data_IF_372651855912
#
_entry.id   IF_372651855912
#
_cell.length_a   1.000
_cell.length_b   1.000
_cell.length_c   1.000
_cell.angle_alpha   90.00
_cell.angle_beta   90.00
_cell.angle_gamma   90.00
#
_symmetry.space_group_name_H-M   'P 1'
#
loop_
_entity.id
_entity.type
_entity.pdbx_description
1 polymer ?
#
# COMPACT_ATOMS: atom_id res chain seq x y z
N UNK A 1 -1.27 16.39 12.50
CA UNK A 1 -0.70 15.56 12.22
C UNK A 1 0.48 15.21 11.59
N UNK A 2 1.27 14.15 11.46
CA UNK A 2 2.66 13.78 11.49
C UNK A 2 3.04 13.85 9.58
N UNK A 3 4.07 14.70 9.70
CA UNK A 3 4.28 14.40 8.22
C UNK A 3 5.82 14.33 7.77
N UNK A 4 6.83 13.69 6.88
CA UNK A 4 7.78 13.97 7.05
C UNK A 4 8.18 14.70 5.44
N UNK A 5 7.39 13.91 4.24
CA UNK A 5 7.35 14.37 2.88
C UNK A 5 6.55 15.16 2.84
N UNK A 6 6.68 16.28 2.00
CA UNK A 6 5.80 17.34 1.32
C UNK A 6 5.07 16.88 0.02
N UNK A 7 4.07 17.28 -0.51
CA UNK A 7 3.63 17.03 -1.91
C UNK A 7 4.92 17.03 -3.01
N UNK A 8 5.69 17.47 -3.23
CA UNK A 8 6.70 17.77 -4.43
C UNK A 8 7.92 16.98 -4.00
N UNK A 9 7.96 16.08 -2.76
CA UNK A 9 8.71 15.45 -2.60
C UNK A 9 10.03 16.20 -1.71
N UNK A 10 9.90 17.38 -1.20
CA UNK A 10 10.95 17.86 0.05
C UNK A 10 10.81 17.10 1.21
N UNK A 11 12.03 16.39 1.74
CA UNK A 11 11.59 16.06 3.05
C UNK A 11 11.76 17.30 4.13
N UNK A 12 10.74 17.11 4.94
CA UNK A 12 10.41 18.15 6.34
C UNK A 12 11.30 18.04 7.74
N UNK A 13 11.23 16.49 8.07
CA UNK A 13 12.11 16.01 8.93
C UNK A 13 13.05 14.56 8.67
N UNK A 14 13.62 14.05 9.32
CA UNK A 14 14.46 13.11 9.34
C UNK A 14 13.93 11.42 8.31
N UNK A 15 14.28 11.31 7.70
CA UNK A 15 14.10 10.03 6.71
C UNK A 15 13.91 8.88 7.79
N UNK A 16 12.74 8.40 7.80
CA UNK A 16 12.68 7.12 8.81
C UNK A 16 13.42 5.97 8.17
N UNK A 17 13.55 6.00 6.99
CA UNK A 17 14.16 4.71 5.77
C UNK A 17 14.82 5.34 4.88
N UNK A 18 15.84 4.31 4.57
CA UNK A 18 17.13 4.40 3.75
C UNK A 18 16.72 4.36 2.41
N UNK A 19 17.00 4.91 1.34
CA UNK A 19 16.64 4.29 -0.43
C UNK A 19 16.46 3.02 -0.16
N UNK A 20 17.30 2.22 0.11
CA UNK A 20 17.91 0.47 -0.20
C UNK A 20 16.14 0.25 0.39
N UNK A 21 15.99 0.40 1.29
CA UNK A 21 14.46 0.16 2.32
C UNK A 21 13.19 0.53 1.29
N UNK A 22 13.44 1.76 0.75
CA UNK A 22 12.26 2.39 -0.15
C UNK A 22 11.99 1.54 -1.15
N UNK A 23 12.97 2.02 -2.18
CA UNK A 23 12.95 0.92 -3.43
C UNK A 23 11.77 -0.03 -2.99
N UNK A 24 12.15 -1.40 -2.88
CA UNK A 24 11.03 -2.01 -2.70
C UNK A 24 9.83 -1.86 -2.28
N UNK A 25 9.50 -0.66 -0.91
CA UNK A 25 8.25 -0.55 -1.09
C UNK A 25 7.40 0.23 -1.54
N UNK A 26 8.29 1.23 -2.81
CA UNK A 26 7.80 1.54 -4.00
C UNK A 26 7.04 1.28 -4.89
N UNK A 27 7.99 -0.07 -5.43
CA UNK A 27 8.10 -1.35 -5.90
C UNK A 27 6.54 -2.00 -5.70
N UNK A 28 6.24 -2.47 -4.37
CA UNK A 28 5.16 -3.07 -3.42
C UNK A 28 3.93 -2.16 -3.82
N UNK A 29 3.60 -0.92 -3.56
CA UNK A 29 2.83 0.11 -3.53
C UNK A 29 2.50 0.18 -5.75
N UNK A 30 3.21 -0.28 -6.34
CA UNK A 30 3.00 -0.28 -7.21
C UNK A 30 2.21 -1.44 -8.19
N UNK A 31 3.22 -2.28 -7.59
CA UNK A 31 2.27 -3.71 -7.78
C UNK A 31 0.74 -4.30 -7.59
N UNK A 32 0.32 -3.18 -5.53
CA UNK A 32 -0.78 -3.40 -5.25
C UNK A 32 -1.75 -2.34 -6.61
N UNK A 33 -1.49 -1.27 -6.39
CA UNK A 33 -2.14 -0.31 -7.64
C UNK A 33 -2.46 -1.08 -9.18
N UNK A 34 -1.46 -1.88 -9.45
CA UNK A 34 -1.76 -3.16 -11.06
C UNK A 34 -2.92 -3.81 -10.40
N UNK A 35 -2.60 -4.82 -8.77
CA UNK A 35 -3.55 -5.66 -8.88
C UNK A 35 -5.36 -4.70 -8.53
N UNK A 36 -5.05 -3.86 -7.88
CA UNK A 36 -6.28 -2.87 -7.96
C UNK A 36 -7.06 -2.63 -9.01
N UNK A 37 -6.52 -2.18 -9.95
CA UNK A 37 -7.13 -1.65 -11.38
C UNK A 37 -7.75 -2.74 -11.90
N UNK A 38 -6.80 -4.02 -12.22
CA UNK A 38 -7.32 -4.90 -12.49
C UNK A 38 -8.44 -5.80 -12.03
N UNK A 39 -8.44 -5.85 -10.72
CA UNK A 39 -9.67 -6.82 -9.54
C UNK A 39 -10.88 -5.45 -10.51
N UNK A 40 -10.66 -4.10 -10.29
CA UNK A 40 -11.63 -2.65 -10.71
C UNK A 40 -12.11 -3.68 -12.24
N UNK A 41 -10.96 -3.47 -12.87
CA UNK A 41 -11.37 -4.28 -14.66
C UNK A 41 -12.52 -5.31 -15.07
N UNK A 42 -11.89 -6.16 -13.87
CA UNK A 42 -12.34 -7.70 -13.89
C UNK A 42 -14.12 -7.62 -13.34
N UNK A 43 -14.59 -6.60 -12.35
CA UNK A 43 -15.66 -6.74 -11.72
C UNK A 43 -16.72 -5.56 -12.92
N UNK A 44 -16.06 -4.59 -13.65
CA UNK A 44 -16.62 -4.00 -14.67
C UNK A 44 -17.16 -5.16 -15.85
N UNK A 45 -16.22 -6.23 -16.10
CA UNK A 45 -16.84 -6.92 -16.87
C UNK A 45 -17.98 -8.20 -16.63
N UNK A 46 -18.02 -8.00 -15.64
CA UNK A 46 -18.60 -9.45 -14.52
C UNK A 46 -17.92 -10.53 -14.15
N UNK A 47 -16.43 -10.44 -14.36
CA UNK A 47 -16.15 -11.61 -14.24
C UNK A 47 -15.57 -12.11 -12.66
N UNK A 48 -15.73 -10.57 -11.70
CA UNK A 48 -15.57 -10.64 -10.56
C UNK A 48 -16.61 -10.05 -10.02
N UNK A 49 -17.43 -10.25 -8.74
CA UNK A 49 -18.48 -10.09 -8.23
C UNK A 49 -18.31 -9.30 -7.31
N UNK A 50 -18.37 -8.98 -6.50
CA UNK A 50 -17.96 -7.53 -5.47
C UNK A 50 -16.64 -7.41 -5.29
N UNK A 51 -15.58 -6.02 -5.79
CA UNK A 51 -14.60 -5.46 -5.51
C UNK A 51 -14.09 -4.25 -4.39
N UNK A 52 -13.36 -4.29 -3.47
CA UNK A 52 -13.33 -3.20 -2.57
C UNK A 52 -11.97 -2.74 -3.12
N UNK A 53 -12.28 -1.53 -4.00
CA UNK A 53 -10.90 -0.52 -4.06
C UNK A 53 -10.02 0.15 -3.26
N UNK A 54 -9.32 0.10 -3.58
CA UNK A 54 -8.03 0.84 -2.38
C UNK A 54 -6.72 1.50 -2.80
N UNK A 55 -7.09 1.88 -4.28
CA UNK A 55 -6.39 2.89 -4.82
C UNK A 55 -6.09 4.23 -4.28
N UNK A 56 -4.73 4.85 -3.96
CA UNK A 56 -4.77 6.09 -2.86
C UNK A 56 -4.44 5.39 -1.14
N UNK A 57 -4.37 4.18 -1.00
CA UNK A 57 -4.27 4.08 0.60
C UNK A 57 -2.66 2.78 0.39
N UNK A 58 -2.05 2.63 -0.61
CA UNK A 58 -1.34 1.44 -1.28
C UNK A 58 -0.33 1.87 0.18
N UNK A 59 0.57 2.88 0.62
CA UNK A 59 1.33 3.36 1.50
C UNK A 59 0.95 2.86 2.64
N UNK A 60 -0.28 3.17 3.00
CA UNK A 60 -0.64 3.18 4.69
C UNK A 60 -0.89 1.27 4.79
N UNK A 61 -1.07 0.96 3.57
CA UNK A 61 -0.74 -1.26 4.14
C UNK A 61 0.56 -1.29 4.38
N UNK A 62 1.09 -1.17 3.30
CA UNK A 62 2.33 -1.82 2.72
C UNK A 62 3.68 -1.37 3.95
N UNK A 63 3.41 0.29 4.63
CA UNK A 63 4.32 0.83 5.67
C UNK A 63 3.86 0.29 6.84
N UNK A 64 2.49 0.07 6.60
CA UNK A 64 1.94 -0.47 8.27
C UNK A 64 2.46 -1.90 8.24
N UNK A 65 2.81 -2.98 7.34
CA UNK A 65 2.72 -4.29 7.13
C UNK A 65 4.57 -4.32 7.33
N UNK A 66 5.59 -3.09 7.03
CA UNK A 66 6.70 -3.53 7.20
C UNK A 66 7.34 -3.94 8.49
N UNK A 67 7.20 -3.14 8.83
CA UNK A 67 7.94 -3.82 10.37
C UNK A 67 7.41 -4.96 11.44
N UNK A 68 6.11 -5.42 10.81
CA UNK A 68 5.96 -6.67 11.23
C UNK A 68 6.87 -7.80 11.41
N UNK A 69 7.08 -8.63 12.16
CA UNK A 69 7.82 -9.98 12.19
C UNK A 69 6.31 -11.13 11.92
N UNK A 70 6.68 -12.43 11.98
CA UNK A 70 6.23 -13.44 11.18
C UNK A 70 5.35 -13.88 12.12
N UNK A 71 5.08 -13.35 13.54
CA UNK A 71 3.89 -13.99 14.72
C UNK A 71 3.40 -12.48 14.93
N UNK A 72 3.58 -11.52 14.38
CA UNK A 72 2.06 -10.33 14.60
C UNK A 72 1.28 -10.42 14.04
N UNK A 73 0.52 -9.86 14.51
CA UNK A 73 -1.35 -10.59 14.81
C UNK A 73 -1.41 -9.47 13.56
N UNK A 74 -2.45 -9.32 12.63
CA UNK A 74 -3.07 -8.92 11.50
C UNK A 74 -4.14 -8.45 11.83
N UNK A 75 -5.30 -8.02 12.56
CA UNK A 75 -6.91 -7.74 12.27
C UNK A 75 -6.71 -7.05 11.14
N UNK A 76 -7.23 -7.60 9.71
CA UNK A 76 -7.25 -6.63 8.43
C UNK A 76 -8.91 -6.78 7.83
N UNK A 77 -9.36 -5.87 7.38
CA UNK A 77 -10.65 -5.53 6.78
C UNK A 77 -10.52 -5.65 5.36
N UNK A 78 -11.68 -6.00 4.53
CA UNK A 78 -12.07 -6.10 2.94
C UNK A 78 -11.31 -5.06 2.42
N UNK A 79 -10.67 -3.98 2.62
CA UNK A 79 -9.74 -3.16 1.94
C UNK A 79 -8.28 -3.27 2.00
N UNK A 80 -7.88 -4.04 3.08
CA UNK A 80 -6.03 -5.09 3.22
C UNK A 80 -5.84 -5.63 2.22
N UNK A 81 -6.42 -5.72 0.82
CA UNK A 81 -5.83 -6.30 0.07
C UNK A 81 -4.26 -6.33 -0.40
N UNK A 82 -3.40 -5.50 -0.10
CA UNK A 82 -1.82 -5.02 -0.31
C UNK A 82 -1.08 -4.93 1.19
N UNK A 83 -1.65 -5.63 2.43
CA UNK A 83 -1.26 -5.88 3.43
C UNK A 83 -0.64 -7.78 3.45
N UNK A 84 -1.29 -8.61 2.03
CA UNK A 84 -1.40 -9.98 2.14
C UNK A 84 -0.53 -10.04 1.37
#
# INVERSE_FOLDING_TARGET
MLEILSPDGTLLDEAPLNVDRTVPLYRQMIEARAYDRKGMALQKQGRLATYAPFEGQEAAQIGAAEPLGDEDWVVATYRDAALM
#
